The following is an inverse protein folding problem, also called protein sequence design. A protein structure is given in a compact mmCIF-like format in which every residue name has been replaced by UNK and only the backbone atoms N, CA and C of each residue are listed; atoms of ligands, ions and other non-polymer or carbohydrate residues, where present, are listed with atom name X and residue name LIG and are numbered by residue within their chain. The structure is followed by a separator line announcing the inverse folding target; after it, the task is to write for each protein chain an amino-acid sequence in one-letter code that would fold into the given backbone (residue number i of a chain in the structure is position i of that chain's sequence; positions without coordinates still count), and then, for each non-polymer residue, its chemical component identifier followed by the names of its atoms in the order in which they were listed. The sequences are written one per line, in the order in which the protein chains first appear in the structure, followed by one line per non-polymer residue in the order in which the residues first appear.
data_IF_915318883140
#
_entry.id   IF_915318883140
#
_cell.length_a   1.000
_cell.length_b   1.000
_cell.length_c   1.000
_cell.angle_alpha   90.00
_cell.angle_beta   90.00
_cell.angle_gamma   90.00
#
_symmetry.space_group_name_H-M   'P 1'
#
loop_
_entity.id
_entity.type
_entity.pdbx_description
1 polymer ?
#
# COMPACT_ATOMS: atom_id res chain seq x y z
N UNK A 1 -49.13 -40.56 -6.71
CA UNK A 1 -49.06 -39.72 -7.62
C UNK A 1 -48.04 -39.14 -6.95
N UNK A 2 -46.79 -38.36 -7.35
CA UNK A 2 -45.98 -37.80 -7.03
C UNK A 2 -46.07 -36.64 -7.51
N UNK A 3 -46.29 -35.79 -6.63
CA UNK A 3 -46.27 -34.47 -7.20
C UNK A 3 -45.22 -33.36 -7.13
N UNK A 4 -44.67 -33.02 -8.19
CA UNK A 4 -43.40 -32.33 -8.45
C UNK A 4 -43.42 -30.39 -7.66
N UNK A 5 -42.86 -30.73 -6.62
CA UNK A 5 -42.97 -28.88 -6.34
C UNK A 5 -41.79 -28.10 -7.00
N UNK A 6 -41.78 -27.47 -8.06
CA UNK A 6 -41.22 -26.62 -8.64
C UNK A 6 -40.90 -25.30 -8.18
N UNK A 7 -39.48 -25.52 -7.75
CA UNK A 7 -39.08 -23.69 -6.93
C UNK A 7 -38.60 -22.73 -8.17
N UNK A 8 -39.79 -21.98 -8.70
CA UNK A 8 -39.17 -21.21 -9.52
C UNK A 8 -38.56 -19.64 -8.38
N UNK A 9 -37.21 -19.52 -9.09
CA UNK A 9 -36.20 -18.59 -7.99
C UNK A 9 -36.62 -17.28 -8.94
N UNK A 10 -37.66 -16.37 -8.28
CA UNK A 10 -37.87 -15.26 -9.35
C UNK A 10 -36.46 -14.79 -8.66
N UNK A 11 -35.07 -13.94 -9.32
CA UNK A 11 -34.53 -12.90 -8.86
C UNK A 11 -35.25 -11.65 -8.60
N UNK A 12 -35.53 -10.92 -7.81
CA UNK A 12 -35.83 -9.92 -7.61
C UNK A 12 -34.70 -8.79 -7.89
N UNK A 13 -34.74 -8.38 -8.91
CA UNK A 13 -33.89 -7.31 -9.04
C UNK A 13 -34.39 -6.21 -8.39
N UNK A 14 -33.98 -5.88 -6.76
CA UNK A 14 -34.09 -4.40 -6.08
C UNK A 14 -34.25 -3.69 -6.77
N UNK A 15 -35.40 -3.35 -7.13
CA UNK A 15 -35.52 -1.94 -7.93
C UNK A 15 -34.52 -0.91 -6.21
N UNK A 16 -33.90 0.50 -6.56
CA UNK A 16 -33.90 0.96 -5.63
C UNK A 16 -34.85 1.62 -5.29
N UNK A 17 -34.82 1.07 -3.96
CA UNK A 17 -35.90 2.08 -3.14
C UNK A 17 -35.80 3.38 -2.77
N UNK A 18 -36.04 4.61 -3.24
CA UNK A 18 -35.96 5.67 -2.35
C UNK A 18 -37.26 5.65 -0.79
N UNK A 19 -36.78 5.30 -0.10
CA UNK A 19 -37.14 5.81 1.40
C UNK A 19 -37.08 6.87 1.61
N UNK A 20 -37.89 7.64 2.36
CA UNK A 20 -37.86 9.17 2.44
C UNK A 20 -37.17 8.71 3.95
N UNK A 21 -36.25 8.36 4.47
CA UNK A 21 -36.03 8.27 5.71
C UNK A 21 -34.69 9.38 5.82
N UNK A 22 -35.21 10.81 6.81
CA UNK A 22 -34.00 11.63 6.79
C UNK A 22 -32.48 11.19 7.58
N UNK A 23 -32.69 9.93 7.46
CA UNK A 23 -30.84 9.17 7.53
C UNK A 23 -30.62 8.65 6.22
N UNK A 24 -31.32 8.97 5.08
CA UNK A 24 -30.68 8.45 3.48
C UNK A 24 -29.91 9.23 2.84
N UNK A 25 -29.46 10.11 3.70
CA UNK A 25 -28.16 10.84 2.81
C UNK A 25 -26.98 10.90 3.23
N UNK A 26 -25.86 9.89 2.79
CA UNK A 26 -25.24 9.55 3.00
C UNK A 26 -23.85 10.81 3.34
N UNK A 27 -23.88 11.79 2.93
CA UNK A 27 -23.33 13.09 3.01
C UNK A 27 -23.81 13.35 4.14
N UNK A 28 -24.67 13.52 5.03
CA UNK A 28 -25.28 14.20 5.78
C UNK A 28 -24.99 13.09 7.19
N UNK A 29 -25.13 11.62 6.84
CA UNK A 29 -24.76 9.96 7.82
C UNK A 29 -23.05 10.98 7.89
N UNK A 30 -22.03 11.08 6.62
CA UNK A 30 -20.69 11.33 7.46
C UNK A 30 -20.41 13.09 8.04
N UNK A 31 -21.51 13.95 8.05
CA UNK A 31 -21.37 15.13 8.23
C UNK A 31 -21.76 14.71 9.77
N UNK A 32 -22.75 14.10 10.09
CA UNK A 32 -22.78 13.43 11.59
C UNK A 32 -21.67 12.68 11.98
N UNK A 33 -20.97 11.64 12.06
CA UNK A 33 -20.28 11.03 12.16
C UNK A 33 -19.05 12.61 12.55
N UNK A 34 -18.93 13.24 11.34
CA UNK A 34 -17.31 13.90 11.77
C UNK A 34 -17.48 15.58 12.53
N UNK A 35 -18.67 15.81 12.43
CA UNK A 35 -18.71 16.74 13.33
C UNK A 35 -18.52 16.91 14.98
N UNK A 36 -19.28 15.50 15.70
CA UNK A 36 -19.22 15.50 17.12
C UNK A 36 -17.94 15.50 17.22
N UNK A 37 -16.67 14.70 16.50
CA UNK A 37 -15.28 14.39 16.06
C UNK A 37 -14.39 15.37 16.27
N UNK A 38 -15.15 16.46 15.55
CA UNK A 38 -13.98 17.31 15.31
C UNK A 38 -14.38 18.96 15.84
N UNK A 39 -15.27 18.61 16.87
CA UNK A 39 -15.63 20.08 17.56
C UNK A 39 -14.55 20.32 19.00
N UNK A 40 -14.51 21.42 18.89
CA UNK A 40 -14.72 22.61 18.63
C UNK A 40 -14.22 23.20 17.15
N UNK A 41 -14.25 22.54 16.17
CA UNK A 41 -13.68 22.72 14.77
C UNK A 41 -14.12 22.19 14.18
N UNK A 42 -14.99 22.87 12.63
CA UNK A 42 -15.11 22.21 11.67
C UNK A 42 -14.20 20.87 11.19
N UNK A 43 -13.39 20.58 11.25
CA UNK A 43 -12.79 19.66 11.14
C UNK A 43 -11.73 18.68 11.37
N UNK A 44 -11.72 17.42 11.54
CA UNK A 44 -10.45 17.16 12.67
C UNK A 44 -9.55 17.52 11.81
N UNK A 45 -8.39 18.38 13.37
CA UNK A 45 -6.97 18.88 12.99
C UNK A 45 -6.42 17.83 12.65
N UNK A 46 -5.35 18.31 11.36
CA UNK A 46 -4.27 17.50 11.08
C UNK A 46 -3.06 16.92 11.98
N UNK A 47 -2.97 16.18 12.03
CA UNK A 47 -2.46 15.39 13.43
C UNK A 47 -2.80 15.15 14.70
N UNK A 48 -4.03 15.35 14.94
CA UNK A 48 -4.73 15.67 16.10
C UNK A 48 -4.69 14.13 17.06
N UNK A 49 -5.05 12.84 15.86
CA UNK A 49 -4.69 11.78 16.27
C UNK A 49 -3.42 11.18 16.86
N UNK A 50 -2.64 11.85 16.21
CA UNK A 50 -0.89 11.82 16.30
C UNK A 50 -0.69 12.50 17.93
N UNK A 51 -1.42 13.69 18.39
CA UNK A 51 -1.35 14.37 19.33
C UNK A 51 -1.91 13.35 20.25
N UNK A 52 -2.59 12.96 20.08
CA UNK A 52 -4.04 12.21 21.25
C UNK A 52 -2.88 10.90 21.73
N UNK A 53 -2.45 10.00 20.59
CA UNK A 53 -1.59 8.81 21.02
C UNK A 53 -0.47 9.27 21.92
N UNK A 54 0.65 10.51 21.86
CA UNK A 54 1.49 10.91 22.29
C UNK A 54 0.94 11.07 23.87
N UNK A 55 -0.07 12.54 23.77
CA UNK A 55 -0.58 11.79 25.19
C UNK A 55 -1.04 10.98 25.95
N UNK A 56 -2.51 10.01 25.62
CA UNK A 56 -1.92 8.70 26.40
C UNK A 56 -0.57 8.16 26.49
N UNK A 57 -0.02 8.20 25.88
CA UNK A 57 1.39 7.41 26.56
C UNK A 57 2.07 7.95 27.69
N UNK A 58 1.93 9.68 27.59
CA UNK A 58 2.74 10.24 28.23
C UNK A 58 2.25 9.87 29.92
N UNK A 59 0.42 9.64 29.47
CA UNK A 59 -0.62 9.38 30.99
C UNK A 59 -0.29 7.45 31.55
N UNK A 60 -0.02 6.97 30.49
CA UNK A 60 0.54 5.52 31.04
C UNK A 60 1.94 5.70 31.36
N UNK A 61 2.66 6.46 31.57
CA UNK A 61 4.11 6.59 31.85
C UNK A 61 3.30 7.52 33.82
N UNK A 62 2.45 7.95 33.96
CA UNK A 62 2.33 8.42 35.20
C UNK A 62 1.24 8.31 35.94
N UNK A 63 0.67 6.85 35.44
CA UNK A 63 -0.07 6.13 36.12
C UNK A 63 0.69 5.08 36.94
N UNK A 64 0.21 5.17 38.83
CA UNK A 64 0.36 4.17 39.31
C UNK A 64 0.49 2.94 38.75
N UNK A 65 1.78 1.71 38.67
CA UNK A 65 1.57 0.05 38.02
C UNK A 65 0.91 -0.73 38.88
N UNK A 66 0.50 -0.22 40.37
CA UNK A 66 0.02 -0.85 40.81
C UNK A 66 -1.80 -0.63 41.10
N UNK A 67 -2.26 0.26 40.70
CA UNK A 67 -4.07 0.24 39.56
C UNK A 67 -3.78 -1.14 38.77
N UNK A 68 -4.27 -2.50 39.73
CA UNK A 68 -4.58 -3.44 39.21
C UNK A 68 -6.05 -3.25 38.75
N UNK A 69 -5.74 -2.68 36.84
CA UNK A 69 -6.59 -3.07 36.04
C UNK A 69 -7.03 -4.44 36.35
N UNK A 70 -8.33 -4.66 36.79
CA UNK A 70 -9.03 -6.29 36.67
C UNK A 70 -8.38 -6.67 35.55
N UNK A 71 -8.14 -7.99 35.57
CA UNK A 71 -8.11 -8.90 34.72
C UNK A 71 -8.70 -8.69 33.16
N UNK A 72 -7.90 -7.57 32.24
CA UNK A 72 -8.12 -7.75 30.96
C UNK A 72 -8.96 -8.75 30.14
N UNK A 73 -10.17 -8.42 30.12
CA UNK A 73 -11.03 -9.90 29.46
C UNK A 73 -10.10 -9.67 28.21
N UNK A 74 -10.09 -11.17 28.06
CA UNK A 74 -8.89 -11.93 26.75
C UNK A 74 -10.25 -11.56 25.49
N UNK A 75 -9.36 -10.25 24.79
CA UNK A 75 -10.28 -10.62 22.85
C UNK A 75 -10.07 -11.75 22.47
N UNK A 76 -10.75 -12.03 21.69
CA UNK A 76 -10.83 -12.79 20.53
C UNK A 76 -11.94 -12.54 19.61
N UNK A 77 -11.06 -12.88 18.66
CA UNK A 77 -11.82 -12.46 17.26
C UNK A 77 -13.18 -13.83 17.17
N UNK A 78 -13.88 -12.96 16.34
CA UNK A 78 -15.43 -13.54 16.51
C UNK A 78 -15.65 -14.38 14.80
N UNK A 79 -14.30 -14.13 14.21
CA UNK A 79 -14.80 -14.35 12.87
C UNK A 79 -15.09 -12.80 11.81
N UNK A 80 -15.42 -13.33 10.87
CA UNK A 80 -15.67 -13.84 9.81
C UNK A 80 -14.02 -14.69 9.64
N UNK A 81 -14.08 -16.01 9.62
CA UNK A 81 -12.63 -16.51 9.40
C UNK A 81 -12.25 -16.59 8.29
N UNK A 82 -13.20 -16.86 6.86
CA UNK A 82 -13.35 -17.35 5.51
C UNK A 82 -13.98 -16.40 4.71
N UNK A 83 -13.96 -14.54 5.10
CA UNK A 83 -13.96 -13.90 4.46
C UNK A 83 -13.18 -13.06 4.11
N UNK A 84 -12.39 -12.77 3.07
CA UNK A 84 -11.06 -12.59 2.33
C UNK A 84 -11.16 -10.51 2.76
N UNK A 85 -10.17 -10.25 2.91
CA UNK A 85 -9.74 -8.59 2.63
C UNK A 85 -8.81 -8.72 1.70
N UNK A 86 -8.82 -7.20 1.33
CA UNK A 86 -7.60 -6.74 0.62
C UNK A 86 -6.68 -6.71 0.73
N UNK A 87 -5.10 -7.51 0.48
CA UNK A 87 -4.20 -7.08 0.62
C UNK A 87 -3.34 -6.29 -0.43
N UNK A 88 -2.63 -5.08 0.28
CA UNK A 88 -1.61 -4.40 -0.49
C UNK A 88 -0.44 -4.85 -1.11
N UNK A 89 0.57 -5.70 0.03
CA UNK A 89 1.92 -6.53 0.06
C UNK A 89 2.02 -7.37 0.91
N UNK A 90 2.80 -7.78 0.26
CA UNK A 90 3.17 -9.77 1.27
C UNK A 90 4.71 -9.29 0.89
N UNK A 91 5.34 -9.87 1.72
CA UNK A 91 6.67 -9.23 2.28
C UNK A 91 7.15 -10.84 3.01
N UNK A 92 7.85 -11.40 2.34
CA UNK A 92 8.49 -12.90 3.03
C UNK A 92 10.66 -12.66 3.29
N UNK A 93 10.21 -12.69 4.42
CA UNK A 93 11.77 -12.95 4.97
C UNK A 93 12.76 -13.93 4.67
N UNK A 94 13.53 -13.65 3.80
CA UNK A 94 14.83 -13.92 2.83
C UNK A 94 15.38 -15.07 3.90
N UNK A 95 15.69 -15.50 4.97
CA UNK A 95 16.34 -16.76 5.69
C UNK A 95 15.62 -17.35 6.49
N UNK A 96 13.67 -17.24 6.86
CA UNK A 96 13.21 -17.75 8.07
C UNK A 96 11.71 -18.54 6.88
N UNK A 97 12.12 -19.93 6.43
CA UNK A 97 11.12 -20.08 5.50
C UNK A 97 9.57 -20.38 6.17
N UNK A 98 8.41 -20.20 5.93
CA UNK A 98 7.02 -19.74 6.44
C UNK A 98 7.07 -18.11 7.17
N UNK A 99 8.06 -17.72 7.37
CA UNK A 99 7.28 -16.35 8.20
C UNK A 99 7.49 -15.04 7.04
N UNK A 100 6.03 -15.00 7.21
CA UNK A 100 5.75 -13.50 6.07
C UNK A 100 4.98 -12.46 6.45
N UNK A 101 4.88 -11.59 6.10
CA UNK A 101 4.01 -10.28 6.57
C UNK A 101 3.13 -9.57 5.78
N UNK A 102 1.70 -9.78 5.76
CA UNK A 102 0.82 -9.20 5.10
C UNK A 102 0.40 -7.88 5.47
N UNK A 103 0.48 -6.62 4.87
CA UNK A 103 -0.36 -5.29 4.84
C UNK A 103 -1.42 -5.46 4.35
N UNK A 104 -2.65 -5.22 5.12
CA UNK A 104 -3.90 -5.15 4.65
C UNK A 104 -3.92 -3.46 3.86
N UNK A 105 -5.03 -3.37 2.91
CA UNK A 105 -5.57 -1.98 2.58
C UNK A 105 -6.46 -1.57 3.90
N UNK A 106 -7.34 -2.21 4.75
CA UNK A 106 -7.88 -2.00 5.80
C UNK A 106 -7.98 -3.23 7.06
N UNK A 107 -6.96 -3.26 7.62
CA UNK A 107 -7.11 -4.41 8.55
C UNK A 107 -5.67 -4.13 9.69
N UNK A 108 -4.62 -3.87 9.22
CA UNK A 108 -3.30 -3.92 10.02
C UNK A 108 -2.65 -4.80 8.93
N UNK A 109 -1.11 -5.09 9.90
CA UNK A 109 -0.12 -5.63 9.46
C UNK A 109 -0.60 -7.11 10.47
N UNK A 110 -0.17 -8.01 9.87
CA UNK A 110 -0.53 -9.53 10.04
C UNK A 110 1.26 -10.30 9.54
N UNK A 111 1.36 -11.06 10.81
CA UNK A 111 2.80 -12.41 10.52
C UNK A 111 2.04 -13.28 10.78
N UNK A 112 3.03 -14.23 10.01
CA UNK A 112 2.66 -15.88 9.88
C UNK A 112 4.02 -16.40 9.95
N UNK A 113 4.04 -17.10 10.75
CA UNK A 113 5.34 -18.16 11.09
C UNK A 113 5.49 -19.56 10.22
N UNK A 114 4.16 -19.75 10.28
CA UNK A 114 3.68 -21.28 9.43
C UNK A 114 2.96 -21.37 8.06
N UNK A 115 3.77 -20.38 7.18
CA UNK A 115 3.42 -20.47 5.25
C UNK A 115 1.87 -19.85 5.84
N UNK A 116 1.77 -18.81 5.81
CA UNK A 116 -0.15 -18.43 6.18
C UNK A 116 -1.18 -19.41 6.64
N UNK A 117 -0.62 -20.38 7.32
CA UNK A 117 -1.78 -21.37 8.39
C UNK A 117 -2.44 -20.39 9.38
N UNK A 118 -1.55 -19.74 10.18
CA UNK A 118 -2.04 -18.50 11.31
C UNK A 118 -1.65 -17.52 11.19
N UNK A 119 -1.98 -16.16 11.03
CA UNK A 119 -1.72 -14.70 11.62
C UNK A 119 -1.76 -13.99 12.55
N UNK A 120 -1.04 -13.47 13.18
CA UNK A 120 -1.53 -13.00 14.48
C UNK A 120 -1.04 -11.07 13.95
N UNK A 121 -2.28 -10.57 14.57
CA UNK A 121 -1.66 -8.95 14.14
C UNK A 121 -0.45 -8.17 14.56
N UNK A 122 0.37 -7.62 14.13
CA UNK A 122 1.62 -7.03 14.41
C UNK A 122 1.02 -5.39 14.90
N UNK A 123 0.43 -4.97 14.61
CA UNK A 123 -0.07 -3.30 14.06
C UNK A 123 -1.14 -2.78 15.56
N UNK A 124 -1.60 -3.80 16.01
CA UNK A 124 -2.82 -2.93 16.59
C UNK A 124 -2.63 -1.95 17.63
N UNK A 125 -1.17 -2.06 18.06
CA UNK A 125 -1.38 -0.95 19.37
C UNK A 125 -0.78 0.17 18.58
N UNK A 126 -0.72 0.37 17.34
CA UNK A 126 0.08 1.98 16.87
C UNK A 126 -1.55 2.19 16.14
N UNK A 127 -1.22 3.83 15.55
CA UNK A 127 -1.74 4.53 14.86
C UNK A 127 -2.20 4.56 13.66
N UNK A 128 -3.22 3.44 13.16
CA UNK A 128 -2.71 2.99 11.60
C UNK A 128 -3.66 1.59 11.29
N UNK A 129 -4.46 1.48 10.46
CA UNK A 129 -4.89 0.74 10.07
C UNK A 129 -5.05 0.29 8.38
N UNK A 130 -4.87 1.28 8.19
CA UNK A 130 -4.48 1.19 6.59
C UNK A 130 -3.33 1.32 5.73
N UNK A 131 -2.75 0.08 5.16
CA UNK A 131 -1.82 -0.02 4.68
C UNK A 131 -1.38 0.16 2.92
N UNK A 132 -0.41 0.99 2.29
CA UNK A 132 -0.62 1.16 0.78
C UNK A 132 1.19 -0.09 0.54
N UNK A 133 2.03 0.01 1.63
CA UNK A 133 3.13 -0.75 1.31
C UNK A 133 4.25 -1.31 2.62
N UNK A 134 4.30 -2.52 2.34
CA UNK A 134 5.42 -2.63 3.62
C UNK A 134 6.44 -3.30 2.80
N UNK A 135 7.88 -3.32 3.61
CA UNK A 135 8.84 -3.67 3.38
C UNK A 135 9.95 -4.09 4.03
N UNK A 136 11.21 -5.09 3.86
CA UNK A 136 11.88 -5.66 4.44
C UNK A 136 13.50 -5.21 3.90
N UNK A 137 14.30 -5.27 5.23
CA UNK A 137 15.62 -4.88 4.91
C UNK A 137 16.17 -6.34 4.74
N UNK A 138 16.69 -6.60 3.54
CA UNK A 138 17.05 -7.73 3.19
C UNK A 138 17.91 -7.85 3.46
N UNK A 139 19.68 -6.76 3.88
CA UNK A 139 20.71 -7.39 5.02
C UNK A 139 20.33 -7.45 6.46
N UNK A 140 19.29 -6.95 7.22
CA UNK A 140 18.81 -7.19 8.46
C UNK A 140 17.05 -7.39 8.81
N UNK A 141 16.73 -8.41 8.30
CA UNK A 141 15.23 -8.65 8.49
C UNK A 141 14.54 -8.74 9.04
N UNK A 142 15.20 -8.62 10.52
CA UNK A 142 14.34 -7.84 11.57
C UNK A 142 14.17 -6.53 11.21
N UNK A 143 14.33 -5.72 10.52
CA UNK A 143 13.61 -4.16 10.39
C UNK A 143 13.02 -4.40 8.86
N UNK A 144 11.90 -3.80 9.40
CA UNK A 144 10.66 -3.87 8.64
C UNK A 144 10.33 -2.44 8.76
N UNK A 145 9.48 -1.89 7.52
CA UNK A 145 9.45 -0.34 7.12
C UNK A 145 7.23 -0.20 6.32
N UNK A 146 6.77 0.57 7.41
CA UNK A 146 5.46 0.04 6.85
C UNK A 146 4.88 2.05 6.47
N UNK A 147 4.20 1.48 5.15
CA UNK A 147 4.05 2.95 5.04
C UNK A 147 2.44 2.94 5.20
N UNK A 148 2.10 3.78 5.94
CA UNK A 148 -0.01 3.60 5.76
C UNK A 148 -0.01 4.80 4.61
N UNK A 149 -2.23 4.23 4.95
CA UNK A 149 -2.97 4.72 3.82
C UNK A 149 -2.44 4.06 2.67
N UNK A 150 -4.08 3.80 2.23
CA UNK A 150 -3.81 2.92 0.82
C UNK A 150 -4.25 3.42 -0.45
N UNK A 151 -3.67 3.47 -1.19
CA UNK A 151 -3.55 3.94 -2.51
C UNK A 151 -4.47 3.47 -3.77
N UNK A 152 -5.79 3.92 -3.79
CA UNK A 152 -6.50 3.74 -4.84
C UNK A 152 -6.66 4.82 -5.82
N UNK A 153 -5.85 5.19 -6.92
CA UNK A 153 -6.25 5.91 -7.87
C UNK A 153 -7.98 5.27 -8.47
N UNK A 154 -8.57 6.71 -8.44
CA UNK A 154 -10.02 6.65 -9.02
C UNK A 154 -10.88 5.78 -7.92
N UNK A 155 -10.79 5.10 -7.11
CA UNK A 155 -11.85 4.25 -6.62
C UNK A 155 -11.91 4.64 -5.23
N UNK A 156 -11.43 6.02 -4.54
CA UNK A 156 -11.58 6.63 -2.97
C UNK A 156 -10.97 5.55 -2.35
N UNK A 157 -9.48 6.36 -1.52
CA UNK A 157 -8.96 5.47 -0.48
C UNK A 157 -9.90 5.62 0.78
N UNK A 158 -9.73 4.66 1.30
CA UNK A 158 -10.69 4.17 2.18
C UNK A 158 -10.46 4.46 3.70
N UNK A 159 -9.02 4.60 4.01
CA UNK A 159 -8.34 5.42 5.13
C UNK A 159 -6.90 6.22 4.48
N UNK A 160 -6.67 7.46 5.02
CA UNK A 160 -5.81 8.14 4.72
C UNK A 160 -4.65 7.59 5.84
N UNK A 161 -3.63 7.83 5.21
CA UNK A 161 -2.53 7.27 6.39
C UNK A 161 -1.97 8.13 7.07
N UNK A 162 -1.50 7.78 8.19
CA UNK A 162 -0.16 8.78 8.63
C UNK A 162 0.82 8.85 8.98
N UNK A 163 1.54 8.66 8.24
CA UNK A 163 3.15 8.46 7.76
C UNK A 163 3.83 6.99 7.60
N UNK A 164 5.19 7.11 7.77
CA UNK A 164 6.08 5.55 7.93
C UNK A 164 6.10 5.75 8.62
N UNK A 165 6.02 4.23 9.21
CA UNK A 165 6.70 3.44 10.41
C UNK A 165 7.72 2.87 9.76
N UNK A 166 8.49 2.08 11.31
CA UNK A 166 9.92 1.69 11.33
C UNK A 166 9.59 0.63 12.00
N UNK A 167 9.91 -0.91 12.17
CA UNK A 167 10.04 -1.83 13.37
C UNK A 167 11.89 -2.33 13.37
N UNK A 168 12.40 -2.52 14.15
CA UNK A 168 13.70 -3.22 14.47
C UNK A 168 13.48 -4.40 15.37
N UNK A 169 12.23 -5.16 15.36
CA UNK A 169 12.56 -6.28 16.07
C UNK A 169 11.28 -7.26 15.44
N UNK A 170 11.60 -6.97 14.24
CA UNK A 170 10.32 -7.81 13.41
C UNK A 170 9.06 -7.77 13.48
N UNK A 171 8.40 -6.78 13.88
CA UNK A 171 7.41 -6.35 14.08
C UNK A 171 6.21 -6.02 15.48
N UNK A 172 7.19 -6.40 16.34
CA UNK A 172 7.33 -6.56 17.90
C UNK A 172 6.58 -5.15 18.23
N UNK A 173 7.67 -4.07 17.87
CA UNK A 173 7.63 -2.55 18.00
C UNK A 173 7.54 -1.82 16.93
N UNK A 174 6.87 -0.64 16.79
CA UNK A 174 6.88 0.01 15.76
C UNK A 174 7.41 1.56 15.85
N UNK A 175 8.29 2.43 15.12
CA UNK A 175 8.18 3.59 15.45
C UNK A 175 7.46 4.41 14.25
N UNK A 176 6.86 5.29 13.98
CA UNK A 176 6.68 6.52 13.74
C UNK A 176 7.99 7.08 13.47
N UNK A 177 8.53 7.45 11.56
CA UNK A 177 9.24 7.92 10.79
C UNK A 177 8.96 9.69 10.24
N UNK A 178 7.73 9.90 10.71
CA UNK A 178 6.93 11.48 9.72
C UNK A 178 6.62 11.17 8.89
N UNK A 179 6.51 12.13 7.92
CA UNK A 179 5.58 11.50 6.84
C UNK A 179 3.90 12.26 6.50
N UNK A 180 3.46 12.27 8.11
CA UNK A 180 1.97 11.95 8.23
C UNK A 180 0.83 12.90 7.56
N UNK A 181 1.73 13.51 6.51
CA UNK A 181 0.62 14.83 5.35
C UNK A 181 0.75 14.01 4.30
N UNK A 182 1.69 12.45 3.77
CA UNK A 182 1.68 12.14 2.61
C UNK A 182 0.52 11.65 2.38
N UNK A 183 -0.58 10.96 3.13
CA UNK A 183 -1.70 10.95 2.74
C UNK A 183 -1.48 9.13 2.45
N UNK A 184 -1.20 8.58 1.37
CA UNK A 184 -1.40 7.55 1.06
C UNK A 184 0.40 7.08 0.63
N UNK A 185 0.90 5.60 0.87
CA UNK A 185 1.99 5.02 0.28
C UNK A 185 1.79 4.05 -0.93
N UNK A 186 2.42 3.80 -1.76
CA UNK A 186 1.92 2.97 -2.89
C UNK A 186 3.39 1.42 -2.71
N UNK A 187 4.24 2.26 -2.85
CA UNK A 187 5.41 1.11 -2.89
C UNK A 187 6.20 1.57 -1.74
N UNK A 188 7.21 0.78 -1.15
CA UNK A 188 8.37 1.20 -0.50
C UNK A 188 9.66 0.12 -0.90
N UNK A 189 10.88 0.51 -1.00
CA UNK A 189 12.15 -0.45 -1.25
C UNK A 189 13.23 0.24 -0.05
N UNK A 190 14.16 -1.01 0.15
CA UNK A 190 15.08 -0.95 1.26
C UNK A 190 16.04 -1.51 0.40
N UNK A 191 17.39 -0.56 -0.29
CA UNK A 191 18.33 -1.01 -0.85
C UNK A 191 19.15 -2.77 -0.63
N UNK A 192 19.42 -2.98 -1.20
CA UNK A 192 20.43 -4.16 -0.51
C UNK A 192 21.64 -3.83 -0.92
N UNK A 193 22.32 -3.35 -1.36
CA UNK A 193 23.77 -2.85 -1.29
C UNK A 193 24.10 -1.86 -0.15
N UNK A 194 22.80 -1.08 0.60
CA UNK A 194 22.89 -0.40 1.91
C UNK A 194 21.93 0.18 2.93
N UNK A 195 21.43 -0.63 3.47
CA UNK A 195 19.98 -0.29 4.40
C UNK A 195 19.49 0.68 4.97
N UNK A 196 20.92 2.10 4.90
CA UNK A 196 20.24 3.68 5.11
C UNK A 196 19.52 4.07 3.93
N UNK A 197 19.67 3.31 2.60
CA UNK A 197 19.05 4.25 1.55
C UNK A 197 17.48 3.56 1.48
N UNK A 198 16.34 4.20 1.37
CA UNK A 198 15.18 3.73 1.64
C UNK A 198 14.32 4.73 0.38
N UNK A 199 13.32 4.16 -0.31
CA UNK A 199 12.42 4.95 -1.25
C UNK A 199 11.12 4.39 -1.12
N UNK A 200 9.92 5.86 -1.48
CA UNK A 200 8.63 5.05 -1.40
C UNK A 200 8.03 5.93 -2.62
N UNK A 201 7.13 5.54 -3.11
CA UNK A 201 6.68 6.29 -3.81
C UNK A 201 4.90 6.74 -2.84
N UNK A 202 4.53 7.81 -3.34
CA UNK A 202 3.23 8.33 -2.76
C UNK A 202 2.28 8.63 -3.89
N UNK A 203 0.88 8.88 -3.62
CA UNK A 203 -0.39 9.06 -4.56
C UNK A 203 -1.56 10.23 -4.42
N UNK A 204 -1.73 10.44 -3.00
CA UNK A 204 -2.68 11.03 -2.64
C UNK A 204 -2.65 12.71 -1.81
N UNK A 205 -2.54 12.92 -0.92
CA UNK A 205 -1.99 14.27 -0.47
C UNK A 205 -0.55 15.25 -0.92
N UNK A 206 0.46 14.44 -0.50
CA UNK A 206 1.61 15.00 -1.43
C UNK A 206 2.49 13.75 -1.88
N UNK A 207 1.80 13.79 -3.00
CA UNK A 207 2.33 12.40 -3.98
C UNK A 207 3.56 12.32 -4.56
N UNK A 208 4.42 11.68 -4.87
CA UNK A 208 5.58 11.67 -5.01
C UNK A 208 6.40 10.25 -4.88
N UNK A 209 8.08 10.55 -5.68
CA UNK A 209 8.89 9.89 -5.36
C UNK A 209 9.86 10.25 -3.79
N UNK A 210 10.18 9.72 -2.62
CA UNK A 210 11.00 9.79 -1.42
C UNK A 210 11.78 9.29 -1.23
N UNK A 211 13.28 10.16 -0.90
CA UNK A 211 14.41 8.94 -0.57
C UNK A 211 14.82 9.41 0.81
N UNK A 212 15.45 8.12 1.39
CA UNK A 212 15.93 8.37 2.29
C UNK A 212 17.35 8.11 2.52
N UNK A 213 18.42 8.33 3.00
CA UNK A 213 19.72 8.00 3.02
C UNK A 213 20.47 7.75 4.42
N UNK A 214 19.50 7.84 5.20
CA UNK A 214 19.90 7.73 6.77
C UNK A 214 19.12 6.37 7.28
N UNK A 215 18.05 6.17 6.68
CA UNK A 215 17.06 4.42 7.15
C UNK A 215 16.36 5.21 7.86
N UNK A 216 15.75 6.01 7.56
CA UNK A 216 14.41 6.72 7.54
C UNK A 216 14.68 8.25 8.18
N UNK A 217 15.40 8.15 8.63
CA UNK A 217 15.05 9.59 9.97
C UNK A 217 15.18 10.66 9.35
N UNK A 218 14.88 10.64 8.01
CA UNK A 218 15.54 11.98 7.12
C UNK A 218 14.72 11.54 5.55
N UNK A 219 13.55 12.25 5.42
CA UNK A 219 13.14 11.89 4.03
C UNK A 219 13.43 13.17 2.65
N UNK A 220 13.97 13.49 1.74
CA UNK A 220 13.76 14.46 0.87
C UNK A 220 12.49 13.54 -0.77
N UNK A 221 11.69 14.72 -0.66
CA UNK A 221 10.86 14.35 -1.76
C UNK A 221 11.26 14.89 -3.20
N UNK A 222 12.11 14.28 -4.55
CA UNK A 222 12.27 14.21 -4.99
C UNK A 222 12.02 14.30 -6.67
N UNK A 223 10.59 14.30 -6.70
CA UNK A 223 9.77 13.94 -7.13
C UNK A 223 8.29 14.17 -7.01
N UNK A 224 7.03 15.41 -7.83
CA UNK A 224 5.96 15.56 -6.85
C UNK A 224 4.48 15.37 -7.63
N UNK A 225 4.77 14.28 -8.75
CA UNK A 225 3.71 13.85 -9.06
C UNK A 225 3.12 12.21 -8.75
N UNK A 226 2.37 11.56 -9.24
CA UNK A 226 1.10 10.82 -8.60
C UNK A 226 2.23 9.21 -9.03
N UNK A 227 3.01 9.17 -8.43
CA UNK A 227 4.10 7.29 -8.07
C UNK A 227 3.31 6.47 -7.94
N UNK A 228 2.80 5.98 -8.75
CA UNK A 228 1.97 4.46 -8.28
C UNK A 228 2.67 3.27 -8.33
N UNK A 229 4.24 2.85 -8.43
CA UNK A 229 5.12 2.22 -8.33
C UNK A 229 6.68 2.70 -8.13
N UNK A 230 7.60 2.02 -7.85
CA UNK A 230 8.61 2.08 -7.82
C UNK A 230 9.18 1.03 -8.03
N UNK A 231 10.65 1.07 -8.69
CA UNK A 231 11.44 -0.21 -9.03
C UNK A 231 13.20 0.04 -8.20
N UNK A 232 13.86 -0.83 -7.95
CA UNK A 232 15.26 -0.08 -7.69
C UNK A 232 16.26 -1.26 -8.58
N UNK A 233 17.06 -0.49 -8.97
CA UNK A 233 18.49 -1.11 -9.54
C UNK A 233 19.22 -2.05 -8.15
N UNK A 234 18.82 -3.04 -7.81
CA UNK A 234 19.58 -3.96 -7.25
C UNK A 234 21.29 -3.91 -7.05
N UNK A 235 21.70 -3.79 -8.40
CA UNK A 235 23.11 -3.22 -8.28
C UNK A 235 23.33 -2.07 -8.16
N UNK A 236 22.69 -1.22 -8.76
CA UNK A 236 23.52 0.57 -8.15
C UNK A 236 22.37 1.26 -7.75
N UNK A 237 22.71 1.82 -6.67
CA UNK A 237 22.25 2.75 -5.57
C UNK A 237 21.36 3.97 -6.45
N UNK A 238 22.02 4.45 -7.24
CA UNK A 238 22.06 5.66 -7.89
C UNK A 238 20.39 5.28 -8.96
N UNK A 239 19.91 4.54 -9.39
CA UNK A 239 18.80 3.92 -10.11
C UNK A 239 17.98 3.34 -10.03
N UNK A 240 16.36 4.34 -10.46
CA UNK A 240 15.37 3.89 -10.17
C UNK A 240 14.24 4.13 -11.37
N UNK A 241 13.44 3.25 -11.53
CA UNK A 241 12.40 3.53 -12.63
C UNK A 241 11.14 3.50 -11.54
N UNK A 242 10.00 4.88 -12.24
CA UNK A 242 8.71 5.00 -10.93
C UNK A 242 7.78 4.75 -12.46
N UNK A 243 6.57 4.32 -11.83
CA UNK A 243 5.70 4.41 -12.75
C UNK A 243 4.45 5.74 -12.30
N UNK A 244 4.02 6.31 -12.82
CA UNK A 244 3.28 7.64 -12.84
C UNK A 244 2.09 7.11 -13.48
N UNK A 245 1.35 7.67 -12.49
CA UNK A 245 -0.20 7.54 -12.96
C UNK A 245 -0.69 8.48 -14.23
N UNK A 246 -1.02 7.92 -15.11
CA UNK A 246 -1.80 9.13 -16.62
C UNK A 246 -0.30 9.31 -17.01
N UNK A 247 0.85 9.15 -16.77
CA UNK A 247 2.25 9.60 -17.56
C UNK A 247 3.25 8.51 -18.04
N UNK A 248 3.01 7.37 -17.58
CA UNK A 248 3.87 6.55 -18.01
C UNK A 248 4.82 6.08 -16.57
N UNK A 249 6.12 5.73 -17.73
CA UNK A 249 7.48 5.61 -16.66
C UNK A 249 8.32 6.59 -16.89
N UNK A 250 8.95 7.14 -15.33
CA UNK A 250 10.04 7.86 -15.34
C UNK A 250 11.51 6.76 -15.07
N UNK A 251 12.52 7.52 -15.72
CA UNK A 251 14.12 6.80 -15.21
C UNK A 251 14.59 8.14 -14.30
N UNK A 252 15.42 7.46 -13.22
CA UNK A 252 16.59 8.18 -12.83
C UNK A 252 18.16 7.59 -12.61
N UNK A 253 19.23 7.84 -12.74
CA UNK A 253 20.44 7.54 -12.72
C UNK A 253 21.62 8.30 -11.80
N UNK A 254 20.66 9.18 -10.59
CA UNK A 254 21.43 10.25 -9.82
C UNK A 254 20.90 10.23 -8.43
N UNK A 255 19.81 8.89 -8.25
CA UNK A 255 19.13 8.70 -6.74
C UNK A 255 18.00 9.39 -6.79
N UNK A 256 17.09 9.98 -8.12
CA UNK A 256 15.99 10.50 -8.31
C UNK A 256 16.39 12.31 -8.11
N UNK A 257 17.95 12.90 -7.77
CA UNK A 257 17.78 14.36 -8.69
C UNK A 257 17.07 14.43 -9.61
N UNK A 258 17.43 13.99 -10.43
CA UNK A 258 16.83 14.62 -12.44
C UNK A 258 15.84 12.80 -12.54
N UNK A 259 15.10 13.35 -13.82
CA UNK A 259 14.08 12.16 -13.88
C UNK A 259 13.56 12.57 -15.91
N UNK A 260 14.02 11.43 -16.26
CA UNK A 260 13.72 11.72 -17.87
C UNK A 260 12.24 10.57 -17.70
N UNK A 261 11.57 11.00 -18.89
CA UNK A 261 10.24 10.60 -19.04
C UNK A 261 10.71 9.05 -20.27
N UNK A 262 10.77 8.20 -19.74
CA UNK A 262 11.28 6.96 -20.61
C UNK A 262 9.64 6.18 -20.82
N UNK A 263 8.97 6.44 -22.27
CA UNK A 263 7.80 6.00 -22.71
C UNK A 263 7.50 5.77 -24.42
N UNK A 264 9.31 6.27 -24.56
CA UNK A 264 9.14 5.47 -26.36
C UNK A 264 8.80 4.35 -26.52
N UNK A 265 7.96 3.75 -27.48
CA UNK A 265 7.27 2.47 -27.65
C UNK A 265 5.65 2.01 -27.03
N UNK A 266 5.32 3.03 -26.00
CA UNK A 266 3.91 3.20 -25.15
C UNK A 266 3.13 3.48 -26.20
N UNK A 267 2.18 2.59 -25.88
CA UNK A 267 0.57 2.96 -27.06
C UNK A 267 0.25 4.37 -26.32
N UNK A 268 -0.92 5.07 -27.20
CA UNK A 268 -2.11 5.89 -26.20
C UNK A 268 -2.90 5.26 -24.90
N UNK A 269 -3.15 6.30 -24.46
CA UNK A 269 -4.22 6.22 -22.90
C UNK A 269 -3.05 5.61 -22.31
N UNK A 270 -2.53 6.29 -21.54
CA UNK A 270 -1.33 5.38 -19.99
C UNK A 270 -2.14 5.66 -18.91
N UNK A 271 -3.26 4.99 -18.18
CA UNK A 271 -3.68 4.76 -16.68
C UNK A 271 -2.56 4.52 -15.68
N UNK A 272 -2.93 3.74 -14.95
CA UNK A 272 -1.91 3.30 -13.64
C UNK A 272 -0.70 2.20 -14.35
N UNK A 273 0.68 2.80 -14.03
CA UNK A 273 1.72 2.40 -14.28
C UNK A 273 2.01 1.00 -13.19
N UNK A 274 2.55 -0.14 -13.01
CA UNK A 274 3.50 -1.04 -12.02
C UNK A 274 4.52 -0.90 -12.99
N UNK A 275 5.89 -1.17 -12.64
CA UNK A 275 6.99 -1.31 -13.12
C UNK A 275 7.91 -1.83 -12.20
N UNK A 276 8.71 -2.99 -12.91
CA UNK A 276 9.58 -3.74 -12.12
C UNK A 276 11.28 -4.23 -13.07
N UNK A 277 12.14 -3.47 -12.51
CA UNK A 277 13.66 -4.09 -12.96
C UNK A 277 13.72 -5.56 -12.64
N UNK A 278 14.57 -6.32 -13.85
CA UNK A 278 14.43 -7.93 -13.89
C UNK A 278 15.93 -7.56 -12.32
N UNK A 279 16.06 -8.26 -11.68
CA UNK A 279 16.57 -8.50 -10.56
C UNK A 279 18.04 -8.69 -10.92
N UNK A 280 18.02 -10.18 -11.88
CA UNK A 280 19.54 -10.59 -12.57
C UNK A 280 20.00 -9.76 -13.48
N UNK A 281 19.49 -9.11 -14.10
CA UNK A 281 19.94 -8.27 -14.80
C UNK A 281 19.24 -6.86 -15.49
N UNK A 282 19.13 -5.59 -14.35
CA UNK A 282 18.93 -4.30 -14.49
C UNK A 282 18.92 -3.89 -16.19
N UNK A 283 19.35 -4.30 -17.01
CA UNK A 283 19.17 -3.44 -18.10
C UNK A 283 17.46 -4.08 -18.47
N UNK A 284 17.23 -5.01 -18.31
CA UNK A 284 15.59 -5.48 -18.60
C UNK A 284 14.64 -4.96 -17.09
N UNK A 285 13.78 -4.62 -18.15
CA UNK A 285 12.63 -3.97 -17.08
C UNK A 285 10.94 -4.42 -17.70
N UNK A 286 9.95 -4.49 -17.36
CA UNK A 286 8.46 -4.69 -17.41
C UNK A 286 7.76 -3.30 -16.43
N UNK A 287 7.01 -3.43 -17.36
CA UNK A 287 5.60 -1.63 -17.15
C UNK A 287 4.44 -2.78 -17.72
N UNK A 288 3.72 -2.97 -16.78
CA UNK A 288 2.19 -3.01 -16.48
C UNK A 288 1.67 -2.44 -16.47
N UNK A 289 0.71 -1.81 -17.54
CA UNK A 289 -0.04 -0.80 -17.80
C UNK A 289 -1.53 -0.53 -17.84
N UNK A 290 -2.13 -0.18 -17.17
CA UNK A 290 -3.64 0.12 -16.91
C UNK A 290 -4.25 0.81 -18.17
N UNK A 291 -3.99 0.34 -19.81
CA UNK A 291 -5.12 1.48 -20.47
C UNK A 291 -6.29 1.49 -20.98
N UNK A 292 -7.06 1.17 -19.76
CA UNK A 292 -8.46 1.78 -19.61
C UNK A 292 -9.31 0.30 -19.62
N UNK A 293 -9.79 -0.18 -20.45
CA UNK A 293 -9.95 -1.81 -20.73
C UNK A 293 -9.49 -2.81 -20.64
N UNK A 294 -7.85 -2.76 -21.12
CA UNK A 294 -7.07 -3.38 -21.49
C UNK A 294 -6.47 -3.24 -20.45
N UNK A 295 -5.28 -4.56 -20.21
CA UNK A 295 -3.75 -4.49 -19.61
C UNK A 295 -3.08 -4.79 -20.57
N UNK A 296 -1.73 -3.93 -20.40
CA UNK A 296 -0.65 -4.46 -21.36
C UNK A 296 1.05 -3.90 -20.77
N UNK A 297 1.44 -5.08 -21.05
CA UNK A 297 2.50 -5.47 -20.21
C UNK A 297 3.68 -5.09 -21.81
N UNK A 298 4.52 -3.94 -21.12
CA UNK A 298 5.82 -3.66 -21.88
C UNK A 298 6.74 -4.28 -21.50
N UNK A 299 8.24 -4.64 -22.41
CA UNK A 299 9.24 -4.92 -22.06
C UNK A 299 10.51 -4.12 -22.73
N UNK A 300 11.32 -3.39 -21.63
CA UNK A 300 12.56 -2.89 -22.76
C UNK A 300 13.67 -3.83 -22.37
N UNK A 301 15.04 -3.62 -23.19
CA UNK A 301 16.10 -4.03 -22.68
C UNK A 301 17.53 -2.90 -22.92
N UNK A 302 16.82 -2.02 -22.25
CA UNK A 302 17.83 -0.56 -22.57
C UNK A 302 17.22 0.45 -21.24
N UNK A 303 16.95 -0.06 -19.76
CA UNK A 303 16.21 0.77 -19.02
C UNK A 303 15.56 1.90 -19.39
N UNK A 304 14.45 1.32 -20.37
CA UNK A 304 13.28 1.99 -20.55
C UNK A 304 13.26 2.79 -21.62
N UNK A 305 14.54 2.69 -22.32
CA UNK A 305 14.57 3.72 -23.25
C UNK A 305 14.01 3.79 -24.54
N UNK A 306 13.22 2.46 -24.49
CA UNK A 306 12.70 1.92 -25.63
C UNK A 306 11.97 0.53 -25.61
N UNK A 307 10.28 0.85 -25.71
CA UNK A 307 9.62 -0.76 -24.65
C UNK A 307 8.82 -0.96 -25.87
N UNK A 308 8.82 -2.36 -26.21
CA UNK A 308 8.61 -3.38 -26.65
C UNK A 308 7.15 -3.89 -26.11
N UNK A 309 6.02 -3.73 -26.50
CA UNK A 309 4.44 -4.37 -26.15
C UNK A 309 4.97 -5.85 -26.43
N UNK A 310 4.93 -6.76 -25.16
CA UNK A 310 4.96 -7.99 -25.33
C UNK A 310 3.68 -8.57 -25.01
N UNK A 311 2.76 -8.02 -24.55
CA UNK A 311 1.39 -8.92 -24.03
C UNK A 311 0.59 -8.25 -24.25
N UNK A 312 -0.73 -8.39 -24.44
CA UNK A 312 -1.94 -7.51 -24.33
C UNK A 312 -3.00 -8.65 -24.13
N UNK A 313 -3.30 -8.10 -22.29
CA UNK A 313 -4.47 -8.40 -21.94
C UNK A 313 -5.83 -7.52 -22.50
N UNK A 314 -6.76 -9.01 -23.04
CA UNK A 314 -7.78 -8.08 -23.02
C UNK A 314 -9.17 -7.33 -22.37
N UNK A 315 -10.48 -7.09 -22.54
CA UNK A 315 -10.95 -6.43 -21.46
C UNK A 315 -11.40 -7.45 -19.78
N UNK A 316 -11.01 -8.49 -19.97
CA UNK A 316 -11.18 -9.49 -18.80
C UNK A 316 -10.10 -9.52 -17.84
N UNK A 317 -8.82 -8.90 -18.94
CA UNK A 317 -7.43 -9.27 -17.97
C UNK A 317 -7.50 -8.34 -16.52
N UNK A 318 -7.84 -7.02 -16.36
CA UNK A 318 -8.23 -6.08 -15.24
C UNK A 318 -10.02 -6.28 -14.81
N UNK A 319 -11.02 -6.98 -15.56
CA UNK A 319 -12.27 -6.29 -15.29
C UNK A 319 -12.75 -5.08 -15.03
N UNK A 320 -12.19 -4.32 -15.47
CA UNK A 320 -12.42 -3.03 -15.19
C UNK A 320 -11.64 -2.05 -14.45
N UNK A 321 -10.73 -3.16 -13.24
CA UNK A 321 -10.22 -2.25 -12.19
C UNK A 321 -8.66 -2.43 -12.18
N UNK A 322 -7.63 -2.04 -13.36
CA UNK A 322 -6.99 -1.87 -13.18
C UNK A 322 -5.79 -0.64 -12.61
N UNK A 323 -6.76 0.23 -12.48
CA UNK A 323 -6.40 1.30 -11.70
C UNK A 323 -6.32 1.02 -10.09
N UNK A 324 -6.56 -0.52 -9.58
CA UNK A 324 -6.89 -1.31 -8.85
C UNK A 324 -6.35 -2.55 -8.83
N UNK A 325 -6.19 -3.14 -9.32
CA UNK A 325 -5.24 -4.79 -9.66
C UNK A 325 -4.39 -5.23 -10.54
N UNK A 326 -3.17 -3.89 -10.43
CA UNK A 326 -1.86 -3.57 -11.27
C UNK A 326 -0.94 -4.21 -10.25
N UNK A 327 -0.22 -4.56 -10.38
CA UNK A 327 1.68 -5.48 -10.06
C UNK A 327 1.64 -6.11 -11.09
N UNK A 328 3.36 -6.22 -10.92
CA UNK A 328 4.32 -6.77 -11.73
C UNK A 328 5.23 -6.91 -10.89
N UNK A 329 5.90 -7.96 -10.98
CA UNK A 329 7.39 -8.48 -10.41
C UNK A 329 7.92 -10.01 -11.54
N UNK A 330 9.39 -9.56 -11.44
CA UNK A 330 9.85 -10.37 -12.35
C UNK A 330 10.63 -11.61 -11.67
N UNK A 331 10.94 -12.58 -12.00
CA UNK A 331 11.67 -13.51 -10.76
C UNK A 331 12.85 -13.15 -11.27
N UNK A 332 13.48 -13.25 -9.06
CA UNK A 332 14.95 -12.97 -8.77
C UNK A 332 16.20 -13.50 -9.73
N UNK A 333 16.05 -14.51 -10.39
CA UNK A 333 16.92 -15.17 -10.69
C UNK A 333 16.69 -15.26 -12.62
N UNK A 334 15.90 -14.87 -13.29
CA UNK A 334 15.15 -15.35 -14.52
C UNK A 334 14.78 -13.72 -15.14
N UNK A 335 15.46 -12.99 -15.84
CA UNK A 335 14.75 -12.05 -16.46
C UNK A 335 13.32 -12.13 -17.75
N UNK A 336 12.88 -13.10 -18.19
CA UNK A 336 12.56 -13.45 -19.19
C UNK A 336 11.02 -13.76 -18.57
#
# INVERSE_FOLDING_TARGET
MKKIFLLLVFCYIAAIGKENEPYDDPARRAEEFNKPRAYPFEQIPDFARQKAFVQTNLLYQKLPRDLILAEQPEWKPIGPFDIGGRIKSIVFHPKKNGLVYAAAAAGGIWRSTNFGDYWEPIFDYENGIAFGALAIDPNNPDVLYAGTGESVIGGGTIYLGNGMYKSTDGGNSWKLLGLADVGAFSKIYVHPKNSNIVVAGATIRKPGFYLSIDGGKTWSRLFDRNVTDVSINPTNVGEYLIGVNGEGVFYTSDMGQTWEKRISGFQSNIGRVSVQFAPSQPEIAYALVDAGTEGLIYRTTDKGLNWVLVYRGDQTFFNGQGFYDNFIEVHPTNPN
#
